data_IF_168051771148
#
_entry.id   IF_168051771148
#
_cell.length_a   1.000
_cell.length_b   1.000
_cell.length_c   1.000
_cell.angle_alpha   90.00
_cell.angle_beta   90.00
_cell.angle_gamma   90.00
#
_symmetry.space_group_name_H-M   'P 1'
#
loop_
_entity.id
_entity.type
_entity.pdbx_description
1 polymer ?
#
# COMPACT_ATOMS: atom_id res chain seq x y z
N UNK A 1 79.94 10.85 45.24
CA UNK A 1 78.84 10.09 45.29
C UNK A 1 78.34 9.16 43.66
N UNK A 2 78.32 8.09 44.23
CA UNK A 2 77.59 6.57 44.82
C UNK A 2 76.16 7.36 43.85
N UNK A 3 75.62 6.46 43.28
CA UNK A 3 75.09 4.95 43.53
C UNK A 3 73.82 4.59 42.49
N UNK A 4 74.08 3.51 41.98
CA UNK A 4 73.30 2.49 41.67
C UNK A 4 71.89 3.24 40.85
N UNK A 5 71.53 2.23 39.25
CA UNK A 5 71.05 0.87 39.45
C UNK A 5 71.15 0.58 37.49
N UNK A 6 71.87 -0.13 37.49
CA UNK A 6 71.84 -1.91 37.10
C UNK A 6 71.08 -1.92 35.65
N UNK A 7 71.94 -2.23 34.99
CA UNK A 7 71.71 -3.31 33.89
C UNK A 7 70.86 -3.79 33.39
N UNK A 8 70.56 -3.87 32.09
CA UNK A 8 69.53 -5.31 31.75
C UNK A 8 70.67 -5.17 30.16
N UNK A 9 71.34 -5.26 29.56
CA UNK A 9 71.16 -6.73 29.13
C UNK A 9 70.93 -6.01 27.24
N UNK A 10 72.01 -6.66 27.10
CA UNK A 10 71.62 -6.45 25.36
C UNK A 10 71.74 -8.28 25.01
N UNK A 11 71.06 -8.87 24.66
CA UNK A 11 71.58 -10.05 23.88
C UNK A 11 70.38 -10.08 22.55
N UNK A 12 70.66 -9.59 21.69
CA UNK A 12 69.90 -10.39 20.09
C UNK A 12 69.55 -11.33 20.50
N UNK A 13 68.31 -12.36 18.97
CA UNK A 13 67.94 -13.19 19.33
C UNK A 13 66.43 -13.52 19.30
N UNK A 14 65.98 -13.47 17.85
CA UNK A 14 65.93 -13.54 16.28
C UNK A 14 65.49 -13.54 15.04
N UNK A 15 65.73 -12.99 14.48
CA UNK A 15 65.53 -13.23 12.91
C UNK A 15 63.33 -13.06 12.66
N UNK A 16 63.34 -12.27 11.89
CA UNK A 16 62.61 -12.58 10.46
C UNK A 16 61.78 -11.31 10.23
N UNK A 17 61.92 -10.72 9.38
CA UNK A 17 61.08 -9.52 8.58
C UNK A 17 60.05 -9.87 8.02
N UNK A 18 58.96 -8.86 8.02
CA UNK A 18 58.24 -8.85 7.12
C UNK A 18 57.04 -7.26 7.55
N UNK A 19 57.78 -6.02 6.50
CA UNK A 19 56.93 -5.30 6.13
C UNK A 19 55.91 -4.68 7.36
N UNK A 20 55.92 -3.25 7.69
CA UNK A 20 54.48 -2.43 7.80
C UNK A 20 55.05 -1.57 7.11
N UNK A 21 53.90 -0.86 6.42
CA UNK A 21 53.86 0.59 5.55
C UNK A 21 53.14 1.56 7.24
N UNK A 22 53.77 2.42 7.55
CA UNK A 22 53.56 3.70 8.57
C UNK A 22 52.20 4.37 8.15
N UNK A 23 51.66 5.36 9.23
CA UNK A 23 50.33 5.67 9.15
C UNK A 23 50.68 7.60 8.81
N UNK A 24 49.62 8.09 8.14
CA UNK A 24 49.32 9.35 7.56
C UNK A 24 48.03 9.63 7.38
N UNK A 25 47.27 10.88 7.65
CA UNK A 25 47.26 11.62 8.76
C UNK A 25 45.95 11.97 9.39
N UNK A 26 45.03 12.78 10.42
CA UNK A 26 44.10 12.83 10.95
C UNK A 26 43.45 14.00 10.06
N UNK A 27 42.16 13.81 9.33
CA UNK A 27 41.08 14.59 9.26
C UNK A 27 39.68 14.11 10.05
N UNK A 28 39.46 15.19 10.99
CA UNK A 28 37.83 14.33 12.05
C UNK A 28 37.02 15.44 10.75
N UNK A 29 36.41 14.51 9.82
CA UNK A 29 35.06 15.01 9.11
C UNK A 29 33.95 13.46 9.64
N UNK A 30 33.05 14.22 10.24
CA UNK A 30 31.98 13.90 10.99
C UNK A 30 31.35 13.41 9.41
N UNK A 31 30.87 12.04 9.24
CA UNK A 31 29.20 11.67 9.04
C UNK A 31 28.92 10.21 9.41
N UNK A 32 28.23 9.98 9.79
CA UNK A 32 27.15 9.19 9.99
C UNK A 32 27.37 7.70 9.60
N UNK A 33 27.18 6.92 11.24
CA UNK A 33 26.97 5.66 11.00
C UNK A 33 25.80 5.01 10.08
N UNK A 34 25.80 4.33 8.84
CA UNK A 34 24.99 3.92 8.10
C UNK A 34 25.78 2.25 8.56
N UNK A 35 25.15 1.98 9.23
CA UNK A 35 25.36 0.19 9.50
C UNK A 35 24.38 -0.42 8.75
N UNK A 36 24.93 -0.76 7.33
CA UNK A 36 24.97 -1.80 6.54
C UNK A 36 25.24 -2.95 6.96
N UNK A 37 24.35 -4.21 7.45
CA UNK A 37 24.67 -5.33 7.75
C UNK A 37 23.49 -5.94 6.44
N UNK A 38 23.97 -6.83 6.09
CA UNK A 38 23.30 -8.59 5.29
C UNK A 38 22.75 -8.12 4.16
N UNK A 39 23.72 -7.84 2.55
CA UNK A 39 23.39 -8.57 1.99
C UNK A 39 22.85 -10.46 1.66
N UNK A 40 21.83 -10.35 1.75
CA UNK A 40 21.29 -12.40 0.99
C UNK A 40 20.11 -12.17 0.64
N UNK A 41 20.27 -12.65 -0.34
CA UNK A 41 19.24 -13.34 -1.60
C UNK A 41 18.67 -12.28 -2.46
N UNK A 42 18.81 -12.48 -3.69
CA UNK A 42 18.43 -12.43 -4.68
C UNK A 42 16.83 -12.74 -4.59
N UNK A 43 16.10 -11.71 -4.31
CA UNK A 43 14.49 -11.63 -5.15
C UNK A 43 13.96 -10.39 -5.03
N UNK A 44 14.21 -10.06 -6.67
CA UNK A 44 13.30 -8.98 -7.40
C UNK A 44 11.59 -8.51 -5.82
N UNK A 45 12.29 -7.65 -5.32
CA UNK A 45 11.21 -7.00 -4.14
C UNK A 45 10.36 -6.22 -5.16
N UNK A 46 9.33 -7.35 -5.79
CA UNK A 46 8.68 -6.84 -6.85
C UNK A 46 7.36 -6.28 -5.72
N UNK A 47 7.24 -5.17 -5.63
CA UNK A 47 6.60 -4.14 -4.56
C UNK A 47 5.59 -5.10 -3.50
N UNK A 48 5.41 -5.71 -3.15
CA UNK A 48 4.52 -6.62 -2.62
C UNK A 48 3.32 -5.97 -2.03
N UNK A 49 2.76 -4.56 -2.77
CA UNK A 49 1.72 -3.79 -2.94
C UNK A 49 0.68 -3.76 -3.55
N UNK A 50 -0.75 -4.33 -3.20
CA UNK A 50 -1.38 -4.10 -4.19
C UNK A 50 -1.88 -2.58 -4.73
N UNK A 51 -2.10 -2.36 -5.66
CA UNK A 51 -2.39 -0.88 -6.44
C UNK A 51 -3.77 -0.36 -5.42
N UNK A 52 -3.58 0.99 -5.32
CA UNK A 52 -5.01 1.55 -4.27
C UNK A 52 -6.37 1.16 -4.74
N UNK A 53 -7.24 1.11 -3.37
CA UNK A 53 -8.33 0.52 -3.91
C UNK A 53 -8.34 -0.97 -4.12
N UNK A 54 -7.50 -1.40 -4.16
CA UNK A 54 -7.33 -3.52 -4.17
C UNK A 54 -7.14 -3.93 -2.83
N UNK A 55 -7.05 -4.96 -1.88
CA UNK A 55 -6.86 -5.65 -1.54
C UNK A 55 -6.35 -6.93 -1.85
N UNK A 56 -5.34 -7.79 -1.14
CA UNK A 56 -4.87 -9.39 -1.91
C UNK A 56 -5.62 -10.42 -1.07
N UNK A 57 -5.73 -11.27 -2.18
CA UNK A 57 -6.34 -12.35 -1.98
C UNK A 57 -5.79 -13.48 -2.34
N UNK A 58 -4.76 -14.19 -1.51
CA UNK A 58 -3.58 -15.38 -1.58
C UNK A 58 -2.63 -14.82 -2.50
N UNK A 59 -2.40 -14.86 -4.01
CA UNK A 59 -1.35 -14.36 -4.73
C UNK A 59 -1.37 -13.41 -5.27
N UNK A 60 -3.19 -12.75 -5.38
CA UNK A 60 -3.78 -11.96 -6.61
C UNK A 60 -4.31 -10.75 -5.53
N UNK A 61 -4.11 -9.40 -6.46
CA UNK A 61 -4.78 -8.53 -6.00
C UNK A 61 -6.39 -8.40 -6.54
N UNK A 62 -7.41 -7.92 -5.47
CA UNK A 62 -8.80 -7.96 -5.88
C UNK A 62 -9.18 -6.83 -5.58
N UNK A 63 -10.64 -6.76 -6.35
CA UNK A 63 -11.37 -5.52 -5.87
C UNK A 63 -12.05 -5.56 -5.05
N UNK A 64 -12.71 -4.82 -3.90
CA UNK A 64 -13.80 -4.81 -3.06
C UNK A 64 -15.15 -5.51 -3.67
N UNK A 65 -15.93 -6.48 -2.61
CA UNK A 65 -17.30 -7.08 -3.11
C UNK A 65 -17.88 -5.75 -4.34
N UNK A 66 -18.63 -6.07 -5.04
CA UNK A 66 -19.38 -4.92 -6.30
C UNK A 66 -18.61 -4.70 -7.17
N UNK A 67 -17.26 -4.03 -7.01
CA UNK A 67 -16.41 -3.71 -8.00
C UNK A 67 -15.93 -4.65 -9.34
N UNK A 68 -16.01 -3.95 -10.29
CA UNK A 68 -15.28 -4.77 -11.71
C UNK A 68 -13.62 -4.16 -11.48
N UNK A 69 -12.49 -4.53 -12.08
CA UNK A 69 -11.20 -4.38 -11.97
C UNK A 69 -11.11 -3.74 -13.48
N UNK A 70 -10.99 -2.98 -13.82
CA UNK A 70 -10.11 -2.66 -15.32
C UNK A 70 -8.43 -1.79 -15.17
N UNK A 71 -7.86 -2.46 -15.48
CA UNK A 71 -6.12 -1.90 -15.45
C UNK A 71 -5.76 -2.29 -14.24
N UNK A 72 -5.54 -1.52 -13.59
CA UNK A 72 -5.05 -1.17 -12.14
C UNK A 72 -6.31 -0.72 -10.85
N UNK A 73 -7.29 -0.24 -11.69
CA UNK A 73 -8.15 0.53 -10.51
C UNK A 73 -9.76 -0.53 -10.58
N UNK A 74 -10.22 -0.13 -10.02
CA UNK A 74 -11.29 -0.76 -8.90
C UNK A 74 -13.05 0.21 -9.35
N UNK A 75 -13.68 -0.48 -9.78
CA UNK A 75 -14.96 0.62 -10.34
C UNK A 75 -16.29 -0.15 -9.78
N UNK A 76 -17.67 1.05 -9.80
CA UNK A 76 -18.62 0.53 -9.72
C UNK A 76 -19.64 0.21 -10.98
N UNK A 77 -20.17 -0.52 -10.85
CA UNK A 77 -20.95 -0.82 -11.89
C UNK A 77 -21.93 0.30 -12.29
N UNK A 78 -21.72 1.04 -13.25
CA UNK A 78 -22.37 2.17 -14.27
C UNK A 78 -23.54 2.78 -13.41
N UNK A 79 -24.65 2.18 -12.80
CA UNK A 79 -25.42 2.80 -12.10
C UNK A 79 -25.86 2.54 -10.79
N UNK A 80 -24.26 2.70 -10.13
CA UNK A 80 -23.96 2.55 -8.71
C UNK A 80 -23.13 4.02 -8.46
N UNK A 81 -23.15 4.28 -7.29
CA UNK A 81 -22.37 5.27 -6.53
C UNK A 81 -21.33 5.02 -5.83
N UNK A 82 -20.18 5.14 -6.44
CA UNK A 82 -19.32 4.64 -5.12
C UNK A 82 -19.31 5.74 -4.10
N UNK A 83 -18.90 5.25 -3.12
CA UNK A 83 -18.56 5.79 -1.64
C UNK A 83 -17.49 5.13 -0.90
N UNK A 84 -16.59 6.13 -0.91
CA UNK A 84 -15.28 4.96 -0.15
C UNK A 84 -15.07 3.85 -0.94
N UNK A 85 -14.78 2.62 -0.31
CA UNK A 85 -14.64 1.32 -1.32
C UNK A 85 -15.88 0.54 -0.97
N UNK A 86 -16.89 1.06 -0.88
CA UNK A 86 -18.57 0.57 -1.62
C UNK A 86 -19.22 1.15 -2.68
N UNK A 87 -20.19 0.23 -3.44
CA UNK A 87 -20.81 0.44 -4.37
C UNK A 87 -22.18 0.84 -3.56
N UNK A 88 -23.09 1.72 -3.86
CA UNK A 88 -24.47 1.73 -3.49
C UNK A 88 -25.44 2.49 -4.60
N UNK A 89 -26.60 1.60 -4.42
CA UNK A 89 -27.87 2.44 -5.52
C UNK A 89 -28.33 3.59 -5.01
N UNK A 90 -28.18 4.38 -6.34
CA UNK A 90 -28.62 5.68 -5.52
C UNK A 90 -30.17 5.72 -5.09
N UNK A 91 -30.41 7.36 -4.22
CA UNK A 91 -31.89 7.18 -3.48
C UNK A 91 -33.06 6.74 -4.61
N UNK A 92 -33.79 5.81 -3.28
CA UNK A 92 -34.80 5.28 -3.62
C UNK A 92 -34.96 4.31 -4.90
N UNK A 93 -33.67 3.41 -4.99
CA UNK A 93 -33.09 2.46 -6.08
C UNK A 93 -32.85 1.53 -4.82
N UNK A 94 -32.82 -0.16 -5.30
CA UNK A 94 -32.57 -0.73 -4.57
C UNK A 94 -31.21 -2.14 -5.11
N UNK A 95 -30.45 -2.76 -4.56
CA UNK A 95 -30.13 -4.03 -5.47
C UNK A 95 -30.38 -4.85 -6.05
N UNK A 96 -30.78 -5.34 -7.31
CA UNK A 96 -30.57 -7.30 -7.56
C UNK A 96 -29.66 -7.29 -8.49
N UNK A 97 -28.98 -8.25 -7.45
CA UNK A 97 -27.70 -8.64 -8.03
C UNK A 97 -26.66 -7.63 -8.30
N UNK A 98 -26.01 -7.27 -8.98
CA UNK A 98 -25.01 -6.17 -10.07
C UNK A 98 -25.92 -5.21 -9.82
N UNK A 99 -27.11 -4.86 -10.43
CA UNK A 99 -28.03 -4.03 -10.67
C UNK A 99 -28.75 -3.11 -9.96
N UNK A 100 -29.05 -1.58 -9.92
CA UNK A 100 -29.74 -0.77 -9.36
C UNK A 100 -31.59 -1.15 -9.93
N UNK A 101 -32.14 -1.01 -9.44
CA UNK A 101 -33.78 -1.36 -9.46
C UNK A 101 -34.65 -0.39 -9.09
N UNK A 102 -35.82 -0.06 -9.90
CA UNK A 102 -36.45 0.67 -9.33
C UNK A 102 -37.99 0.03 -8.22
N UNK A 103 -38.55 0.36 -7.21
CA UNK A 103 -39.57 0.00 -6.58
C UNK A 103 -40.60 -0.44 -7.48
N UNK A 104 -41.27 -1.73 -7.69
CA UNK A 104 -42.47 -2.42 -8.07
C UNK A 104 -43.26 -0.96 -8.45
N UNK A 105 -43.51 -0.89 -9.95
CA UNK A 105 -44.22 0.06 -10.26
C UNK A 105 -43.60 1.53 -10.56
N UNK A 106 -42.67 1.35 -10.26
CA UNK A 106 -41.73 2.78 -11.00
C UNK A 106 -40.68 2.72 -11.48
N UNK A 107 -40.68 3.41 -12.45
CA UNK A 107 -39.53 3.80 -13.81
C UNK A 107 -38.37 4.54 -13.38
N UNK A 108 -37.34 4.43 -13.64
CA UNK A 108 -35.94 5.19 -13.72
C UNK A 108 -35.83 6.32 -14.85
N UNK A 109 -36.34 7.60 -14.43
CA UNK A 109 -36.18 8.63 -14.95
C UNK A 109 -34.92 9.49 -14.24
N UNK A 110 -33.38 9.43 -15.03
CA UNK A 110 -32.12 9.76 -14.32
C UNK A 110 -31.49 9.17 -13.90
N UNK A 111 -31.44 9.48 -12.21
CA UNK A 111 -30.81 8.71 -11.24
C UNK A 111 -31.84 8.66 -10.13
N UNK A 112 -33.34 8.84 -10.09
CA UNK A 112 -34.11 8.59 -9.97
C UNK A 112 -35.49 7.73 -10.25
N UNK A 113 -35.99 7.08 -9.05
CA UNK A 113 -37.03 5.85 -9.42
C UNK A 113 -38.75 7.06 -9.34
N UNK A 114 -39.40 6.82 -10.09
CA UNK A 114 -40.64 7.69 -10.21
C UNK A 114 -41.55 7.72 -11.01
N UNK A 115 -42.82 7.68 -10.23
CA UNK A 115 -44.06 7.16 -11.45
C UNK A 115 -44.55 7.02 -13.01
N UNK A 116 -44.65 6.29 -13.61
CA UNK A 116 -44.45 6.15 -15.33
C UNK A 116 -45.65 7.15 -15.59
N UNK A 117 -45.32 7.83 -16.48
CA UNK A 117 -46.03 9.16 -17.53
C UNK A 117 -47.83 8.97 -17.05
N UNK A 118 -48.37 9.62 -16.63
CA UNK A 118 -49.57 9.92 -16.53
C UNK A 118 -49.94 9.04 -14.82
N UNK A 119 -48.96 9.01 -13.85
CA UNK A 119 -48.91 8.51 -12.42
C UNK A 119 -48.70 9.44 -11.79
N UNK A 120 -49.30 9.95 -10.52
CA UNK A 120 -48.47 10.33 -9.47
C UNK A 120 -48.43 9.50 -7.95
N UNK A 121 -47.62 9.85 -7.38
CA UNK A 121 -47.69 9.09 -6.46
C UNK A 121 -48.37 9.69 -4.88
N UNK A 122 -49.23 8.88 -4.50
CA UNK A 122 -50.30 8.64 -3.53
C UNK A 122 -49.74 9.13 -2.05
N UNK A 123 -50.53 9.40 -1.16
CA UNK A 123 -50.30 9.88 0.43
C UNK A 123 -49.39 8.37 0.86
N UNK A 124 -49.53 7.00 0.41
CA UNK A 124 -48.72 5.83 1.04
C UNK A 124 -47.69 5.65 0.03
N UNK A 125 -47.33 6.20 -1.28
CA UNK A 125 -46.00 6.24 -1.40
C UNK A 125 -45.91 5.45 -2.95
N UNK A 126 -47.44 5.12 -3.34
CA UNK A 126 -47.84 4.53 -4.71
C UNK A 126 -48.21 5.26 -5.88
N UNK A 127 -47.91 4.72 -6.91
CA UNK A 127 -48.54 4.99 -8.02
C UNK A 127 -49.81 4.49 -8.04
N UNK A 128 -50.50 5.67 -8.70
CA UNK A 128 -51.61 5.56 -9.07
C UNK A 128 -52.30 6.42 -10.39
N UNK A 129 -53.09 6.09 -11.64
CA UNK A 129 -53.52 6.81 -12.20
C UNK A 129 -54.67 8.01 -11.83
N UNK A 130 -54.08 9.53 -12.27
CA UNK A 130 -54.97 10.11 -12.79
C UNK A 130 -56.27 10.16 -13.49
#
# INVERSE_FOLDING_TARGET
MLLKHLIFSIVLGAIAVAALPQPESQEWGLEVRDNEEQMNNNHNHHQKNCPDGQFRKGDRCVCPDGQFKKGNHCFCPDDQIKMGNRCFCPDGQFKKGNRCVCPDREVRQGNRCKCPKNEYRDHNGNCRRG
#
